data_IF_705401748233
#
_entry.id   IF_705401748233
#
_cell.length_a   1.000
_cell.length_b   1.000
_cell.length_c   1.000
_cell.angle_alpha   90.00
_cell.angle_beta   90.00
_cell.angle_gamma   90.00
#
_symmetry.space_group_name_H-M   'P 1'
#
loop_
_entity.id
_entity.type
_entity.pdbx_description
1 polymer ?
#
# COMPACT_ATOMS: atom_id res chain seq x y z
N UNK A 1 -3.31 -4.92 14.98
CA UNK A 1 -2.46 -4.02 15.43
C UNK A 1 -2.36 -2.62 14.56
N UNK A 2 -1.67 -3.01 12.87
CA UNK A 2 -1.61 -1.90 12.14
C UNK A 2 -2.88 -1.09 12.38
N UNK A 3 -4.25 -1.35 12.02
CA UNK A 3 -5.54 -0.43 11.72
C UNK A 3 -5.27 0.35 13.18
N UNK A 4 -5.28 -0.48 14.40
CA UNK A 4 -5.52 -0.15 15.79
C UNK A 4 -4.23 1.45 16.03
N UNK A 5 -3.00 1.09 15.52
CA UNK A 5 -1.94 1.48 15.27
C UNK A 5 -2.28 2.99 14.68
N UNK A 6 -2.39 2.72 13.68
CA UNK A 6 -3.34 4.18 12.73
C UNK A 6 -4.25 5.01 13.56
N UNK A 7 -5.00 4.45 14.12
CA UNK A 7 -6.02 5.28 14.61
C UNK A 7 -5.66 5.43 16.09
N UNK A 8 -4.71 4.86 16.66
CA UNK A 8 -4.00 5.51 18.05
C UNK A 8 -2.94 6.96 17.90
N UNK A 9 -2.25 6.62 16.59
CA UNK A 9 -1.56 7.92 16.13
C UNK A 9 -2.27 9.23 15.50
N UNK A 10 -3.35 8.61 15.08
CA UNK A 10 -4.24 9.98 14.58
C UNK A 10 -4.78 10.62 16.19
N UNK A 11 -5.20 9.90 16.85
CA UNK A 11 -5.61 10.73 17.99
C UNK A 11 -4.69 11.16 19.06
N UNK A 12 -3.37 10.75 19.19
CA UNK A 12 -2.39 10.84 19.97
C UNK A 12 -1.59 11.94 19.40
N UNK A 13 -1.00 12.05 18.14
CA UNK A 13 -0.23 12.58 17.35
C UNK A 13 -0.87 13.78 16.60
N UNK A 14 -2.02 14.00 16.05
CA UNK A 14 -2.26 14.80 15.20
C UNK A 14 -3.79 15.64 15.93
N UNK A 15 -4.75 14.71 16.79
CA UNK A 15 -5.45 15.21 17.87
C UNK A 15 -7.12 15.46 16.35
N UNK A 16 -6.96 15.78 15.57
CA UNK A 16 -8.06 16.11 14.37
C UNK A 16 -8.25 15.20 13.40
N UNK A 17 -9.22 15.53 12.52
CA UNK A 17 -10.29 14.87 11.62
C UNK A 17 -8.81 15.11 10.61
N UNK A 18 -8.47 13.90 9.95
CA UNK A 18 -7.64 14.05 9.07
C UNK A 18 -7.59 13.18 7.72
N UNK A 19 -7.33 13.85 6.45
CA UNK A 19 -7.04 13.24 5.37
C UNK A 19 -6.27 12.20 5.34
N UNK A 20 -6.39 10.95 4.67
CA UNK A 20 -5.20 9.69 4.04
C UNK A 20 -5.26 9.52 2.89
N UNK A 21 -3.48 9.54 2.13
CA UNK A 21 -2.91 9.41 1.72
C UNK A 21 -2.48 7.95 1.76
N UNK A 22 -2.60 6.73 0.61
CA UNK A 22 -1.90 5.91 1.37
C UNK A 22 -1.83 4.75 -0.19
N UNK A 23 -1.01 3.76 -0.15
CA UNK A 23 -0.36 3.24 -1.79
C UNK A 23 -0.54 1.49 -1.65
N UNK A 24 -0.85 0.97 -2.51
CA UNK A 24 -0.62 -0.38 -2.50
C UNK A 24 -1.74 -1.40 -1.41
N UNK A 25 -1.10 -2.39 -0.46
CA UNK A 25 -1.79 -3.05 0.56
C UNK A 25 -2.11 -2.47 1.95
N UNK A 26 -1.51 -0.69 2.13
CA UNK A 26 -1.78 0.39 2.92
C UNK A 26 -3.36 0.44 2.39
N UNK A 27 -3.61 0.83 1.74
CA UNK A 27 -5.29 0.90 1.54
C UNK A 27 -6.14 0.42 2.24
N UNK A 28 -5.92 -0.84 2.07
CA UNK A 28 -6.65 -1.72 3.07
C UNK A 28 -6.81 -1.42 5.01
N UNK A 29 -5.51 -1.00 5.11
CA UNK A 29 -5.49 -0.67 6.90
C UNK A 29 -6.19 0.58 6.71
N UNK A 30 -6.27 1.73 6.16
CA UNK A 30 -6.66 2.88 5.93
C UNK A 30 -8.43 2.93 5.98
N UNK A 31 -9.00 1.81 4.91
CA UNK A 31 -10.06 1.74 4.60
C UNK A 31 -10.97 0.73 6.01
N UNK A 32 -9.78 0.25 6.64
CA UNK A 32 -10.23 -0.67 8.19
C UNK A 32 -10.52 0.25 9.34
N UNK A 33 -9.40 1.00 9.24
CA UNK A 33 -8.87 2.38 10.30
C UNK A 33 -10.39 3.24 10.24
N UNK A 34 -10.87 3.61 8.78
CA UNK A 34 -11.59 4.30 9.20
C UNK A 34 -13.44 4.16 9.19
N UNK A 35 -13.46 3.06 8.64
CA UNK A 35 -14.51 1.79 9.36
C UNK A 35 -14.71 1.63 10.46
N UNK A 36 -13.88 1.39 11.24
CA UNK A 36 -13.27 1.22 12.97
C UNK A 36 -13.80 2.69 14.04
N UNK A 37 -13.31 3.79 13.02
CA UNK A 37 -13.58 5.11 13.93
C UNK A 37 -13.83 6.16 12.77
N UNK A 38 -14.34 6.28 12.36
CA UNK A 38 -14.96 6.88 10.79
C UNK A 38 -15.01 8.78 11.55
N UNK A 39 -14.99 9.15 12.51
CA UNK A 39 -14.72 10.35 13.15
C UNK A 39 -13.67 10.97 12.89
N UNK A 40 -12.33 9.82 12.47
CA UNK A 40 -11.35 10.18 12.82
C UNK A 40 -10.29 10.51 11.46
N UNK A 41 -11.77 10.88 10.74
CA UNK A 41 -10.82 10.61 8.85
C UNK A 41 -11.71 11.93 8.54
N UNK A 42 -11.38 12.77 7.14
CA UNK A 42 -11.94 13.12 6.32
C UNK A 42 -12.39 12.60 5.15
N UNK A 43 -11.61 12.81 4.13
CA UNK A 43 -11.03 11.77 3.18
C UNK A 43 -10.08 10.76 2.92
N UNK A 44 -10.08 10.15 1.81
CA UNK A 44 -9.20 8.79 1.84
C UNK A 44 -8.95 8.84 0.17
N UNK A 45 -7.83 8.85 -0.11
CA UNK A 45 -7.25 8.83 -1.32
C UNK A 45 -6.42 7.53 -1.59
N UNK A 46 -6.34 6.65 -2.00
CA UNK A 46 -5.70 5.62 -2.62
C UNK A 46 -4.86 5.27 -3.82
N UNK A 47 -3.64 5.24 -3.64
CA UNK A 47 -2.67 4.70 -4.75
C UNK A 47 -2.62 3.46 -5.09
N UNK A 48 -3.49 3.16 -6.62
CA UNK A 48 -2.99 1.52 -6.79
C UNK A 48 -3.58 0.76 -5.53
N UNK A 49 -4.95 0.71 -4.89
CA UNK A 49 -5.12 -0.11 -4.12
C UNK A 49 -5.10 -1.78 -4.55
N UNK A 50 -4.72 -2.56 -3.43
CA UNK A 50 -4.70 -4.08 -4.09
C UNK A 50 -6.49 -4.70 -4.13
N UNK A 51 -6.57 -5.62 -5.23
CA UNK A 51 -7.89 -5.97 -4.99
C UNK A 51 -8.15 -6.46 -3.90
N UNK A 52 -9.46 -6.89 -3.65
CA UNK A 52 -10.45 -7.06 -3.06
C UNK A 52 -10.31 -8.92 -2.82
N UNK A 53 -10.03 -9.60 -3.65
CA UNK A 53 -9.60 -10.61 -3.73
C UNK A 53 -8.11 -10.93 -3.08
N UNK A 54 -7.31 -9.89 -3.41
CA UNK A 54 -5.98 -9.95 -2.78
C UNK A 54 -6.04 -9.43 -1.35
N UNK A 55 -6.67 -8.76 -1.10
CA UNK A 55 -7.09 -8.25 0.31
C UNK A 55 -7.53 -9.30 1.11
N UNK A 56 -8.48 -10.01 0.62
CA UNK A 56 -8.95 -11.37 1.67
C UNK A 56 -8.29 -12.73 1.95
N UNK A 57 -6.90 -12.13 1.06
CA UNK A 57 -6.11 -13.63 1.26
C UNK A 57 -5.47 -13.94 2.87
N UNK A 58 -6.12 -15.02 2.78
CA UNK A 58 -5.31 -15.96 4.56
C UNK A 58 -4.03 -16.78 4.28
N UNK A 59 -3.59 -16.94 5.64
CA UNK A 59 -1.88 -16.89 6.13
C UNK A 59 -2.17 -18.72 5.62
N UNK A 60 -1.44 -19.15 4.11
CA UNK A 60 -1.39 -20.44 3.93
C UNK A 60 -1.05 -21.15 4.63
N UNK A 61 -1.46 -22.65 4.55
CA UNK A 61 -0.75 -23.74 5.36
C UNK A 61 0.70 -23.74 6.07
N UNK A 62 1.45 -23.01 5.46
CA UNK A 62 2.54 -23.66 5.47
C UNK A 62 3.85 -22.06 5.64
N UNK A 63 2.13 -20.56 5.99
CA UNK A 63 2.87 -19.16 6.49
C UNK A 63 3.49 -19.27 7.51
N UNK A 64 3.08 -20.60 8.77
CA UNK A 64 3.54 -20.14 9.93
C UNK A 64 5.16 -20.82 9.81
N UNK A 65 5.50 -21.76 9.12
CA UNK A 65 6.67 -22.58 8.67
C UNK A 65 7.56 -21.29 7.99
N UNK A 66 7.22 -20.99 6.84
CA UNK A 66 7.77 -19.49 6.61
C UNK A 66 8.06 -18.52 7.62
N UNK A 67 7.04 -17.95 8.45
CA UNK A 67 7.30 -17.13 9.37
C UNK A 67 8.44 -17.48 10.06
N UNK A 68 8.49 -19.26 10.33
CA UNK A 68 9.69 -19.27 11.67
C UNK A 68 10.80 -19.11 10.63
N UNK A 69 10.98 -19.37 9.79
CA UNK A 69 12.33 -19.69 8.71
C UNK A 69 13.01 -18.04 8.40
N UNK A 70 12.03 -16.68 7.92
CA UNK A 70 12.21 -15.85 7.97
C UNK A 70 12.28 -14.82 9.12
N UNK A 71 12.32 -15.48 10.58
CA UNK A 71 12.39 -14.81 11.98
C UNK A 71 14.20 -15.29 12.77
N UNK A 72 14.33 -16.47 11.53
CA UNK A 72 15.88 -16.85 12.20
C UNK A 72 16.61 -16.08 12.16
N UNK A 73 17.68 -15.86 12.96
CA UNK A 73 18.26 -14.79 13.30
C UNK A 73 19.73 -14.60 11.68
N UNK A 74 20.58 -16.03 11.56
CA UNK A 74 21.28 -15.92 10.20
C UNK A 74 20.12 -16.03 9.29
N UNK A 75 19.24 -17.29 8.85
CA UNK A 75 18.92 -17.52 7.49
C UNK A 75 17.93 -16.54 7.12
N UNK A 76 16.88 -15.67 7.86
CA UNK A 76 16.11 -14.72 8.07
C UNK A 76 16.53 -13.60 7.64
N UNK A 77 17.78 -13.34 8.22
CA UNK A 77 18.35 -11.89 8.16
C UNK A 77 19.51 -11.91 6.57
N UNK A 78 19.81 -13.42 6.24
CA UNK A 78 20.45 -12.87 4.70
C UNK A 78 19.43 -13.28 3.94
N UNK A 79 18.09 -14.28 3.75
CA UNK A 79 17.20 -13.81 2.95
C UNK A 79 16.34 -12.40 2.77
N UNK A 80 16.40 -11.63 4.17
CA UNK A 80 15.67 -10.15 3.95
C UNK A 80 16.60 -9.40 3.32
N UNK A 81 18.15 -9.61 3.55
CA UNK A 81 19.54 -8.79 2.68
C UNK A 81 19.57 -8.95 1.58
N UNK A 82 19.38 -10.36 0.74
CA UNK A 82 18.89 -10.30 -0.26
C UNK A 82 17.67 -10.03 -1.51
N UNK A 83 16.68 -10.05 -0.48
CA UNK A 83 15.40 -9.74 -0.68
C UNK A 83 15.57 -7.49 -0.80
N UNK A 84 15.96 -6.90 0.09
CA UNK A 84 15.98 -5.52 0.09
C UNK A 84 17.68 -5.41 -0.46
N UNK A 85 18.72 -6.62 -1.26
CA UNK A 85 19.93 -5.76 -2.20
C UNK A 85 19.69 -4.86 -2.74
N UNK A 86 20.06 -3.85 -2.78
CA UNK A 86 20.06 -3.19 -4.29
C UNK A 86 20.35 -3.44 -5.33
N UNK A 87 20.31 -4.22 -5.55
CA UNK A 87 20.56 -5.17 -6.99
C UNK A 87 18.54 -5.76 -7.30
N UNK A 88 18.39 -6.24 -5.97
CA UNK A 88 17.19 -6.76 -5.78
C UNK A 88 16.35 -5.59 -6.88
N UNK A 89 16.27 -4.54 -5.77
CA UNK A 89 15.04 -3.39 -5.79
C UNK A 89 15.12 -2.67 -7.05
N UNK A 90 16.62 -2.69 -7.42
CA UNK A 90 16.76 -1.97 -9.18
C UNK A 90 15.46 -3.02 -10.05
N UNK A 91 15.96 -3.98 -9.98
CA UNK A 91 15.56 -5.08 -10.80
C UNK A 91 13.88 -5.12 -10.88
N UNK A 92 13.39 -4.94 -9.21
CA UNK A 92 11.77 -4.65 -9.30
C UNK A 92 11.54 -3.59 -9.80
N UNK A 93 12.20 -2.39 -9.60
CA UNK A 93 11.70 -0.77 -9.79
C UNK A 93 11.76 -0.91 -11.80
N UNK A 94 12.94 -1.63 -12.31
CA UNK A 94 12.60 -1.66 -13.72
C UNK A 94 11.78 -2.74 -14.42
N UNK A 95 11.48 -3.85 -13.78
CA UNK A 95 10.46 -4.96 -14.47
C UNK A 95 9.07 -4.66 -13.93
N UNK A 96 9.01 -4.06 -12.79
CA UNK A 96 7.55 -4.27 -11.80
C UNK A 96 6.71 -2.78 -11.42
N UNK A 97 7.96 -1.92 -10.94
CA UNK A 97 7.32 -0.87 -10.61
C UNK A 97 7.01 0.40 -11.60
N UNK A 98 7.73 0.37 -12.53
CA UNK A 98 7.81 1.28 -13.18
C UNK A 98 6.84 1.08 -14.52
N UNK A 99 6.56 2.51 -15.32
CA UNK A 99 6.10 2.08 -17.23
C UNK A 99 7.17 2.37 -17.72
N UNK A 100 8.06 3.33 -17.66
CA UNK A 100 9.57 3.59 -18.32
C UNK A 100 10.44 3.43 -17.35
N UNK A 101 11.49 1.83 -17.49
CA UNK A 101 12.22 1.39 -16.82
C UNK A 101 13.75 3.02 -16.67
N UNK A 102 13.50 3.51 -18.03
CA UNK A 102 14.91 4.53 -18.53
C UNK A 102 14.63 5.77 -17.42
N UNK A 103 13.20 6.22 -16.62
CA UNK A 103 12.57 7.07 -15.37
C UNK A 103 13.39 6.65 -14.25
N UNK A 104 13.93 5.59 -14.21
CA UNK A 104 14.09 5.21 -13.03
C UNK A 104 15.52 5.88 -12.14
N UNK A 105 15.13 7.13 -11.28
CA UNK A 105 16.63 7.81 -10.68
C UNK A 105 16.75 6.99 -9.61
N UNK A 106 18.04 7.01 -9.65
CA UNK A 106 18.83 6.28 -8.71
C UNK A 106 19.11 6.80 -7.37
N UNK A 107 18.81 7.87 -7.02
CA UNK A 107 18.20 8.23 -5.68
C UNK A 107 17.50 7.73 -4.76
N UNK A 108 16.21 7.20 -5.85
CA UNK A 108 15.23 6.67 -5.40
C UNK A 108 15.89 5.30 -5.03
N UNK A 109 16.18 4.23 -5.96
CA UNK A 109 16.78 2.98 -5.35
C UNK A 109 17.58 3.01 -4.52
N UNK A 110 18.42 4.12 -3.81
CA UNK A 110 19.25 4.58 -2.95
C UNK A 110 18.68 4.69 -1.68
N UNK A 111 17.37 5.53 -1.80
CA UNK A 111 16.59 5.65 -0.54
C UNK A 111 15.58 4.41 -0.07
N UNK A 112 15.40 3.80 -1.17
CA UNK A 112 15.00 2.19 -0.88
C UNK A 112 15.35 1.20 0.14
N UNK A 113 16.70 1.21 -0.53
CA UNK A 113 18.03 0.48 -0.11
C UNK A 113 18.68 0.82 1.31
N UNK A 114 18.54 2.20 1.38
CA UNK A 114 18.89 2.85 3.02
C UNK A 114 17.80 2.46 3.89
N UNK A 115 16.69 3.22 3.39
CA UNK A 115 15.35 2.37 4.26
C UNK A 115 15.10 1.94 4.60
N UNK A 116 15.01 0.26 3.95
CA UNK A 116 15.23 -1.10 4.88
C UNK A 116 16.80 -1.70 5.14
N UNK A 117 17.47 -0.87 5.20
CA UNK A 117 18.75 -1.03 6.51
C UNK A 117 18.56 -0.14 7.62
N UNK A 118 17.91 0.58 7.65
CA UNK A 118 17.68 1.40 9.03
C UNK A 118 17.24 1.00 9.97
N UNK A 119 18.37 1.29 10.96
CA UNK A 119 17.89 0.95 12.63
C UNK A 119 18.02 -0.77 12.82
N UNK A 120 17.16 -1.72 13.58
CA UNK A 120 16.69 -2.91 13.71
C UNK A 120 16.12 -3.50 12.71
N UNK A 121 16.48 -4.07 12.08
CA UNK A 121 15.99 -5.08 10.95
C UNK A 121 14.77 -5.19 10.72
N UNK A 122 13.64 -4.59 9.68
CA UNK A 122 12.60 -5.01 9.70
C UNK A 122 11.72 -6.66 9.39
N UNK A 123 12.65 -7.37 9.38
CA UNK A 123 12.41 -9.02 8.92
C UNK A 123 11.39 -9.49 9.17
N UNK A 124 10.81 -9.32 10.66
CA UNK A 124 9.10 -9.80 11.16
C UNK A 124 8.13 -9.31 10.71
N UNK A 125 8.48 -7.68 10.05
CA UNK A 125 7.60 -6.96 9.57
C UNK A 125 7.44 -7.52 8.21
N UNK A 126 8.90 -7.77 7.40
CA UNK A 126 8.63 -8.21 6.10
C UNK A 126 8.53 -9.89 5.53
N UNK A 127 8.36 -10.39 6.83
CA UNK A 127 7.72 -11.94 6.85
C UNK A 127 6.67 -12.03 7.33
N UNK A 128 5.53 -10.83 7.75
CA UNK A 128 4.16 -10.71 7.74
C UNK A 128 3.68 -10.14 6.63
N UNK A 129 4.34 -9.53 6.41
CA UNK A 129 3.76 -9.14 4.23
C UNK A 129 3.89 -10.19 3.79
N UNK A 130 5.05 -11.17 3.66
CA UNK A 130 5.17 -12.07 2.45
C UNK A 130 4.54 -12.95 3.08
N UNK A 131 3.93 -13.24 4.30
CA UNK A 131 3.24 -14.92 4.86
C UNK A 131 1.36 -14.07 4.69
N UNK A 132 0.97 -13.22 4.32
CA UNK A 132 -0.06 -12.18 4.41
C UNK A 132 -0.68 -12.17 5.79
N UNK A 133 -0.77 -12.29 6.59
CA UNK A 133 -0.49 -12.08 8.29
C UNK A 133 -0.80 -10.20 8.65
N UNK A 134 -0.82 -9.66 7.69
CA UNK A 134 -1.18 -7.73 7.15
C UNK A 134 -2.50 -7.56 6.81
N UNK A 135 -3.06 -8.86 5.63
CA UNK A 135 -3.81 -8.67 4.76
C UNK A 135 -5.33 -8.50 5.56
N UNK A 136 -6.30 -8.25 5.06
CA UNK A 136 -7.59 -7.86 5.94
C UNK A 136 -8.90 -7.76 4.84
N UNK A 137 -9.37 -8.54 5.20
CA UNK A 137 -10.99 -8.29 4.26
C UNK A 137 -11.62 -7.13 4.42
N UNK A 138 -11.65 -6.15 3.47
CA UNK A 138 -12.19 -5.01 3.71
C UNK A 138 -13.57 -4.87 3.30
N UNK A 139 -14.12 -5.91 1.83
CA UNK A 139 -15.49 -6.07 2.02
C UNK A 139 -16.82 -5.03 2.51
N UNK A 140 -16.94 -5.84 3.67
CA UNK A 140 -17.81 -5.51 4.75
C UNK A 140 -17.33 -4.24 5.43
N UNK A 141 -16.39 -3.71 5.26
CA UNK A 141 -15.54 -2.09 5.60
C UNK A 141 -15.94 -1.08 4.25
N UNK A 142 -15.88 -1.48 3.38
CA UNK A 142 -16.29 -0.50 2.27
C UNK A 142 -18.05 -0.04 2.01
N UNK A 143 -18.66 -1.39 2.52
CA UNK A 143 -19.82 -1.14 2.59
C UNK A 143 -20.69 0.03 3.81
N UNK A 144 -19.62 0.31 4.50
CA UNK A 144 -20.11 1.11 5.97
C UNK A 144 -19.45 2.19 6.21
N UNK A 145 -18.76 2.75 5.50
CA UNK A 145 -17.67 3.71 5.28
C UNK A 145 -18.67 5.24 4.49
N UNK A 146 -19.52 6.03 4.94
CA UNK A 146 -19.66 7.25 4.52
C UNK A 146 -18.88 8.48 3.97
N UNK A 147 -17.14 8.33 4.50
CA UNK A 147 -16.73 8.99 4.32
C UNK A 147 -16.30 9.13 2.40
N UNK A 148 -15.93 10.37 1.42
CA UNK A 148 -15.39 10.20 0.55
C UNK A 148 -14.13 9.56 0.38
N UNK A 149 -14.25 8.27 -0.43
CA UNK A 149 -13.17 7.86 -0.87
C UNK A 149 -12.69 7.82 -2.57
N UNK A 150 -11.29 8.20 -3.10
CA UNK A 150 -11.17 8.49 -3.86
C UNK A 150 -10.11 7.17 -4.48
N UNK A 151 -10.08 6.97 -5.50
CA UNK A 151 -8.78 5.77 -5.99
C UNK A 151 -7.99 6.62 -7.32
N UNK A 152 -6.98 5.97 -7.41
CA UNK A 152 -5.92 6.66 -8.55
C UNK A 152 -4.97 4.96 -8.73
N UNK A 153 -5.34 5.16 -10.02
CA UNK A 153 -4.31 3.79 -10.90
C UNK A 153 -3.63 4.26 -11.93
N UNK A 154 -2.36 3.40 -11.96
CA UNK A 154 -1.44 2.85 -13.13
C UNK A 154 -2.35 2.49 -13.93
N UNK A 155 -2.18 3.26 -15.30
CA UNK A 155 -3.11 2.80 -16.47
C UNK A 155 -2.05 1.49 -16.89
N UNK A 156 -0.87 1.01 -16.55
CA UNK A 156 -0.04 0.83 -16.86
C UNK A 156 -0.02 -0.75 -15.90
N UNK A 157 -1.15 -1.02 -14.99
CA UNK A 157 -0.96 -2.32 -14.28
C UNK A 157 -2.38 -3.31 -15.29
N UNK A 158 -2.39 -4.00 -15.24
CA UNK A 158 -2.93 -4.89 -16.11
C UNK A 158 -4.61 -5.00 -14.94
N UNK A 159 -5.68 -4.83 -15.62
CA UNK A 159 -7.04 -5.55 -14.62
C UNK A 159 -7.16 -3.71 -13.45
N UNK A 160 -6.56 -3.08 -13.77
CA UNK A 160 -6.40 -1.98 -13.07
C UNK A 160 -8.04 -1.28 -12.65
N UNK A 161 -8.60 -0.59 -14.01
CA UNK A 161 -10.00 -0.55 -14.30
C UNK A 161 -11.19 -1.34 -13.59
N UNK A 162 -10.57 -2.91 -13.55
CA UNK A 162 -11.59 -3.87 -13.58
C UNK A 162 -11.76 -3.84 -11.55
N UNK A 163 -10.32 -3.65 -11.41
CA UNK A 163 -9.98 -3.58 -9.53
C UNK A 163 -11.06 -2.41 -9.31
N UNK A 164 -10.64 -1.07 -9.53
CA UNK A 164 -11.37 0.14 -9.47
C UNK A 164 -12.95 -0.31 -9.12
N UNK A 165 -13.50 -0.80 -10.36
CA UNK A 165 -14.81 -0.73 -10.13
C UNK A 165 -15.28 -1.81 -9.53
N UNK A 166 -14.97 -2.87 -8.78
CA UNK A 166 -14.88 -4.29 -8.26
C UNK A 166 -14.81 -3.25 -6.52
N UNK A 167 -14.17 -2.34 -6.44
CA UNK A 167 -14.67 -1.35 -5.40
C UNK A 167 -15.45 -0.36 -5.36
N UNK A 168 -16.00 -0.20 -6.05
CA UNK A 168 -17.51 1.37 -6.56
C UNK A 168 -18.20 -0.08 -6.66
N UNK A 169 -18.78 -1.41 -6.60
CA UNK A 169 -19.81 -2.23 -6.99
C UNK A 169 -20.09 -2.18 -5.32
N UNK A 170 -18.68 -2.16 -3.59
CA UNK A 170 -19.32 -2.18 -2.61
C UNK A 170 -19.81 -0.96 -1.89
N UNK A 171 -18.90 0.19 -2.56
CA UNK A 171 -19.26 1.87 -2.23
C UNK A 171 -19.37 2.45 -3.65
N UNK A 172 -21.20 2.71 -4.04
CA UNK A 172 -21.18 3.37 -4.88
C UNK A 172 -20.54 4.73 -4.92
N UNK A 173 -20.05 5.01 -4.24
CA UNK A 173 -19.63 6.80 -4.12
C UNK A 173 -18.32 7.05 -4.03
N UNK A 174 -17.73 5.55 -4.30
CA UNK A 174 -16.04 5.97 -4.51
C UNK A 174 -15.81 6.18 -6.32
N UNK A 175 -14.99 7.28 -6.04
CA UNK A 175 -14.41 7.56 -7.72
C UNK A 175 -13.49 7.36 -7.59
N UNK A 176 -12.77 7.01 -9.01
CA UNK A 176 -11.39 6.60 -9.77
C UNK A 176 -11.12 7.49 -10.71
N UNK A 177 -9.71 7.59 -11.17
CA UNK A 177 -9.09 7.59 -12.33
C UNK A 177 -8.18 7.03 -12.62
N UNK A 178 -7.61 6.99 -13.72
CA UNK A 178 -5.82 6.43 -14.08
C UNK A 178 -4.85 7.98 -14.65
N UNK A 179 -3.53 7.47 -14.21
CA UNK A 179 -2.55 8.46 -14.77
C UNK A 179 -2.16 7.64 -15.60
N UNK A 180 -1.86 8.23 -17.14
CA UNK A 180 -1.75 7.19 -18.19
C UNK A 180 -0.25 7.12 -18.31
N UNK A 181 0.38 5.99 -18.64
CA UNK A 181 1.87 5.91 -18.81
C UNK A 181 2.46 5.62 -17.20
N UNK A 182 2.00 4.73 -16.84
CA UNK A 182 2.37 4.63 -15.11
C UNK A 182 2.05 3.56 -14.82
N UNK A 183 2.59 2.88 -14.18
CA UNK A 183 2.39 1.32 -13.37
C UNK A 183 2.46 1.72 -11.75
N UNK A 184 2.56 0.96 -11.04
CA UNK A 184 2.99 0.61 -9.78
C UNK A 184 3.14 1.63 -8.40
N UNK A 185 3.76 3.06 -9.49
CA UNK A 185 4.23 3.65 -8.67
C UNK A 185 3.82 4.98 -8.95
N UNK A 186 2.58 5.23 -9.37
CA UNK A 186 2.31 6.75 -10.16
C UNK A 186 3.13 8.25 -9.59
N UNK A 187 2.72 8.15 -8.14
CA UNK A 187 3.30 9.07 -7.43
C UNK A 187 5.11 9.78 -7.53
N UNK A 188 5.18 8.89 -7.98
CA UNK A 188 6.89 8.49 -8.06
C UNK A 188 7.24 8.89 -9.95
N UNK A 189 6.91 8.37 -10.57
CA UNK A 189 6.70 8.54 -11.69
C UNK A 189 6.40 9.83 -12.89
N UNK A 190 4.98 10.04 -12.25
CA UNK A 190 4.65 11.07 -12.08
C UNK A 190 4.11 12.21 -10.96
N UNK A 191 4.62 12.72 -10.18
CA UNK A 191 4.87 13.38 -9.07
C UNK A 191 3.88 14.43 -9.37
N UNK A 192 3.81 15.48 -10.24
CA UNK A 192 2.97 16.49 -10.33
C UNK A 192 1.56 15.96 -10.46
N UNK A 193 1.20 15.44 -11.69
CA UNK A 193 -0.18 15.01 -11.77
C UNK A 193 -0.76 14.12 -10.86
N UNK A 194 0.05 13.52 -9.78
CA UNK A 194 -0.72 12.95 -9.06
C UNK A 194 -0.68 14.11 -7.86
N UNK A 195 0.22 15.20 -7.40
CA UNK A 195 -0.36 15.73 -6.88
C UNK A 195 -1.90 16.96 -6.89
N UNK A 196 -1.76 17.19 -8.57
CA UNK A 196 -3.22 18.12 -8.62
C UNK A 196 -3.87 16.91 -8.54
N UNK A 197 -4.30 15.92 -8.67
CA UNK A 197 -5.46 15.15 -8.44
C UNK A 197 -5.26 14.86 -6.96
N UNK A 198 -4.82 14.87 -6.01
CA UNK A 198 -4.26 15.01 -4.71
C UNK A 198 -5.01 16.18 -4.11
N UNK A 199 -4.75 17.68 -4.66
CA UNK A 199 -5.36 18.58 -4.08
C UNK A 199 -6.48 19.12 -4.85
N UNK A 200 -7.17 18.14 -5.85
CA UNK A 200 -8.56 18.59 -6.68
C UNK A 200 -9.43 17.25 -5.26
N UNK A 201 -9.07 16.33 -4.68
CA UNK A 201 -9.99 15.49 -4.16
C UNK A 201 -9.68 15.74 -2.51
N UNK A 202 -8.94 16.66 -2.21
CA UNK A 202 -8.85 16.65 -0.39
C UNK A 202 -8.46 18.23 -0.11
N UNK A 203 -9.01 18.54 -1.30
CA UNK A 203 -9.38 20.36 -1.17
C UNK A 203 -10.47 20.86 -0.55
#
# INVERSE_FOLDING_TARGET
>A
MYVQLLSDFIKSEIGHRTDIVASGSSAALGIMACSNSPELFNQLLFINPESLLSCSQVPGKNAKLYKIILDLPIVGTLIYNIACSKQFITKEFLTNYYYNPYSVKTRIIDAYHESAHLGESPKSVYASLKCNYVKCNIAAALKKIDNSIYLLGGDAIDDISECMEEYKEYNPAIEWTVVPNTKSLPHLEKPTEVFDVIQTYLS
#
